data_IF_153455934491
#
_entry.id   IF_153455934491
#
_cell.length_a   1.000
_cell.length_b   1.000
_cell.length_c   1.000
_cell.angle_alpha   90.00
_cell.angle_beta   90.00
_cell.angle_gamma   90.00
#
_symmetry.space_group_name_H-M   'P 1'
#
loop_
_entity.id
_entity.type
_entity.pdbx_description
1 polymer ?
#
# COMPACT_ATOMS: atom_id res chain seq x y z
N UNK A 1 -26.70 -43.17 10.04
CA UNK A 1 -26.53 -42.22 8.61
C UNK A 1 -26.04 -41.29 9.17
N UNK A 2 -24.44 -41.33 9.21
CA UNK A 2 -23.58 -41.03 8.25
C UNK A 2 -23.20 -39.17 8.09
N UNK A 3 -22.51 -38.94 8.79
CA UNK A 3 -21.94 -37.28 8.73
C UNK A 3 -21.32 -37.26 7.32
N UNK A 4 -22.13 -36.26 6.74
CA UNK A 4 -21.56 -35.36 5.88
C UNK A 4 -21.15 -34.11 5.88
N UNK A 5 -19.42 -33.64 5.46
CA UNK A 5 -18.91 -32.04 5.99
C UNK A 5 -19.49 -31.32 5.29
N UNK A 6 -20.03 -29.79 5.50
CA UNK A 6 -20.15 -28.63 4.62
C UNK A 6 -18.73 -28.64 3.78
N UNK A 7 -18.67 -29.06 2.76
CA UNK A 7 -17.48 -28.14 1.87
C UNK A 7 -17.68 -26.99 1.58
N UNK A 8 -16.30 -26.15 2.35
CA UNK A 8 -16.58 -24.74 2.34
C UNK A 8 -15.36 -25.17 0.78
N UNK A 9 -16.12 -24.94 -0.43
CA UNK A 9 -15.57 -24.62 -1.60
C UNK A 9 -15.44 -23.12 -1.52
N UNK A 10 -14.07 -22.73 -1.45
CA UNK A 10 -13.72 -21.07 -2.10
C UNK A 10 -12.36 -21.66 -2.49
N UNK A 11 -12.91 -22.38 -3.87
CA UNK A 11 -11.69 -21.83 -4.96
C UNK A 11 -12.14 -20.51 -5.61
N UNK A 12 -11.69 -20.17 -5.00
CA UNK A 12 -11.50 -18.70 -6.16
C UNK A 12 -9.78 -19.09 -6.22
N UNK A 13 -9.97 -19.34 -7.51
CA UNK A 13 -8.90 -19.08 -8.56
C UNK A 13 -8.27 -17.68 -8.40
N UNK A 14 -7.00 -17.53 -7.84
CA UNK A 14 -6.67 -15.75 -7.73
C UNK A 14 -6.44 -15.41 -8.99
N UNK A 15 -7.34 -14.56 -9.22
CA UNK A 15 -7.40 -14.09 -11.08
C UNK A 15 -6.08 -13.72 -11.44
N UNK A 16 -5.30 -13.37 -10.67
CA UNK A 16 -3.57 -12.83 -11.41
C UNK A 16 -2.88 -14.14 -11.50
N UNK A 17 -3.51 -15.53 -11.67
CA UNK A 17 -2.60 -16.58 -11.14
C UNK A 17 -1.16 -16.90 -12.62
N UNK A 18 -1.68 -16.62 -13.34
CA UNK A 18 -0.43 -16.45 -14.51
C UNK A 18 0.77 -15.40 -14.11
N UNK A 19 0.43 -14.44 -13.52
CA UNK A 19 1.46 -13.49 -13.20
C UNK A 19 1.66 -13.30 -12.14
N UNK A 20 1.60 -14.08 -11.33
CA UNK A 20 1.89 -14.95 -10.02
C UNK A 20 3.12 -15.85 -9.91
N UNK A 21 2.20 -16.72 -11.02
CA UNK A 21 3.46 -18.22 -11.38
C UNK A 21 5.10 -17.16 -12.30
N UNK A 22 4.61 -16.20 -13.05
CA UNK A 22 5.87 -15.69 -13.83
C UNK A 22 6.75 -14.86 -12.64
N UNK A 23 5.99 -14.35 -11.55
CA UNK A 23 7.07 -13.70 -10.68
C UNK A 23 7.28 -14.86 -9.64
N UNK A 24 6.76 -15.65 -9.08
CA UNK A 24 7.55 -17.10 -8.43
C UNK A 24 8.58 -17.48 -9.22
N UNK A 25 8.49 -17.97 -10.42
CA UNK A 25 9.54 -18.80 -11.32
C UNK A 25 10.42 -17.53 -11.33
N UNK A 26 10.31 -16.89 -11.95
CA UNK A 26 11.39 -15.63 -11.98
C UNK A 26 12.43 -15.46 -10.46
N UNK A 27 11.50 -15.20 -9.07
CA UNK A 27 12.11 -15.23 -7.94
C UNK A 27 12.64 -16.94 -7.73
N UNK A 28 12.54 -18.14 -8.13
CA UNK A 28 13.15 -19.17 -7.78
C UNK A 28 14.29 -19.54 -8.47
N UNK A 29 14.35 -19.17 -10.01
CA UNK A 29 15.55 -18.72 -10.94
C UNK A 29 16.90 -17.92 -10.52
N UNK A 30 16.24 -16.84 -9.69
CA UNK A 30 17.36 -15.80 -9.08
C UNK A 30 17.81 -16.96 -7.91
N UNK A 31 16.98 -17.38 -6.82
CA UNK A 31 17.28 -17.98 -5.58
C UNK A 31 18.24 -19.05 -6.20
N UNK A 32 18.52 -19.94 -6.90
CA UNK A 32 19.08 -21.08 -7.62
C UNK A 32 20.15 -20.37 -8.03
N UNK A 33 20.81 -19.16 -8.17
CA UNK A 33 21.83 -18.81 -9.06
C UNK A 33 22.51 -18.11 -8.02
N UNK A 34 21.98 -17.50 -6.75
CA UNK A 34 22.90 -16.40 -5.87
C UNK A 34 22.91 -16.83 -4.39
N UNK A 35 24.42 -17.69 -4.14
CA UNK A 35 24.71 -17.88 -2.90
C UNK A 35 25.80 -16.87 -2.20
N UNK A 36 25.82 -16.08 -2.38
CA UNK A 36 26.81 -14.72 -1.78
C UNK A 36 26.15 -13.34 -1.69
N UNK A 37 26.82 -12.25 -0.61
CA UNK A 37 25.81 -10.74 -0.60
C UNK A 37 25.89 -10.51 -1.84
N UNK A 38 24.10 -10.30 -1.91
CA UNK A 38 23.56 -10.05 -3.31
C UNK A 38 23.81 -8.63 -3.56
N UNK A 39 24.74 -7.80 -4.65
CA UNK A 39 24.68 -6.62 -4.93
C UNK A 39 23.56 -6.28 -5.52
N UNK A 40 22.41 -6.71 -5.88
CA UNK A 40 20.68 -6.28 -6.24
C UNK A 40 19.92 -6.67 -4.78
N UNK A 41 18.73 -6.03 -5.46
CA UNK A 41 17.64 -6.35 -4.27
C UNK A 41 16.45 -6.62 -5.02
N UNK A 42 15.63 -7.26 -4.44
CA UNK A 42 14.64 -7.54 -5.41
C UNK A 42 13.33 -6.71 -5.21
N UNK A 43 12.33 -6.11 -5.73
CA UNK A 43 11.29 -5.19 -5.28
C UNK A 43 10.28 -5.86 -6.03
N UNK A 44 8.53 -6.01 -5.64
CA UNK A 44 7.69 -5.98 -6.26
C UNK A 44 6.99 -4.66 -6.31
N UNK A 45 6.43 -4.42 -7.38
CA UNK A 45 5.68 -3.35 -7.70
C UNK A 45 4.10 -3.75 -7.92
N UNK A 46 3.31 -3.40 -6.85
CA UNK A 46 2.20 -4.13 -6.97
C UNK A 46 1.14 -2.46 -7.30
N UNK A 47 0.77 -2.64 -8.79
CA UNK A 47 0.08 -1.45 -9.27
C UNK A 47 -1.42 -1.81 -9.52
N UNK A 48 -2.02 -1.05 -8.25
CA UNK A 48 -3.65 -1.30 -8.15
C UNK A 48 -4.17 0.08 -8.64
N UNK A 49 -3.98 1.02 -9.56
CA UNK A 49 -4.58 2.33 -9.76
C UNK A 49 -4.37 3.12 -9.70
N UNK A 50 -4.98 4.69 -9.00
CA UNK A 50 -4.63 5.46 -9.36
C UNK A 50 -4.24 6.59 -10.74
N UNK A 51 -3.63 8.07 -10.12
CA UNK A 51 -3.56 8.99 -10.42
C UNK A 51 -1.83 8.76 -11.67
N UNK A 52 -1.48 7.77 -10.97
CA UNK A 52 0.52 7.66 -11.12
C UNK A 52 0.11 6.66 -12.25
N UNK A 53 -0.39 5.89 -12.64
CA UNK A 53 -0.27 5.80 -13.96
C UNK A 53 -1.33 5.70 -15.17
N UNK A 54 -2.28 6.56 -14.63
CA UNK A 54 -3.35 7.02 -15.61
C UNK A 54 -2.66 7.63 -16.77
N UNK A 55 -3.22 7.77 -18.53
CA UNK A 55 -2.72 8.01 -19.46
C UNK A 55 -3.91 9.12 -20.37
N UNK A 56 -3.46 10.08 -20.50
CA UNK A 56 -4.26 11.27 -21.56
C UNK A 56 -5.00 9.73 -22.59
N UNK A 57 -6.06 9.62 -22.87
CA UNK A 57 -7.16 9.22 -23.70
C UNK A 57 -7.03 10.25 -25.18
N UNK A 58 -7.41 9.47 -26.32
CA UNK A 58 -7.77 9.94 -27.12
C UNK A 58 -8.64 11.52 -26.93
N UNK A 59 -9.69 11.94 -26.12
CA UNK A 59 -10.53 12.64 -25.62
C UNK A 59 -10.16 13.50 -24.77
N UNK A 60 -8.52 13.90 -24.71
CA UNK A 60 -7.70 14.56 -23.53
C UNK A 60 -7.63 14.17 -21.59
N UNK A 61 -8.96 13.09 -21.62
CA UNK A 61 -9.12 12.72 -20.04
C UNK A 61 -7.96 11.51 -19.61
N UNK A 62 -7.58 11.90 -18.23
CA UNK A 62 -6.67 10.73 -17.71
C UNK A 62 -7.66 9.63 -17.01
N UNK A 63 -7.34 8.32 -17.58
CA UNK A 63 -7.77 7.11 -17.08
C UNK A 63 -6.68 6.45 -17.26
N UNK A 64 -6.65 5.32 -15.99
CA UNK A 64 -6.17 4.29 -15.89
C UNK A 64 -6.35 3.18 -17.40
N UNK A 65 -5.13 2.57 -18.10
CA UNK A 65 -5.31 1.15 -19.06
C UNK A 65 -4.44 0.80 -18.85
N UNK A 66 -4.83 -0.93 -19.14
CA UNK A 66 -3.95 -1.68 -18.64
C UNK A 66 -2.97 -1.95 -19.36
N UNK A 67 -2.31 -2.42 -19.06
CA UNK A 67 -0.47 -3.19 -19.68
C UNK A 67 0.16 -2.08 -20.52
N UNK A 68 -0.47 -0.80 -19.96
CA UNK A 68 0.56 0.21 -20.19
C UNK A 68 1.76 0.88 -19.05
N UNK A 69 1.05 0.63 -18.18
CA UNK A 69 2.26 0.94 -16.88
C UNK A 69 3.63 0.25 -17.44
N UNK A 70 3.65 -1.17 -17.19
CA UNK A 70 4.89 -1.33 -17.85
C UNK A 70 5.75 -1.28 -18.86
N UNK A 71 5.13 -1.09 -19.68
CA UNK A 71 5.49 -0.83 -21.43
C UNK A 71 6.26 0.35 -21.35
N UNK A 72 5.57 1.41 -20.80
CA UNK A 72 6.34 2.71 -20.69
C UNK A 72 7.51 3.11 -19.43
N UNK A 73 7.13 2.51 -18.70
CA UNK A 73 8.31 2.25 -17.47
C UNK A 73 9.56 1.60 -18.39
N UNK A 74 9.48 0.40 -19.33
CA UNK A 74 10.47 0.10 -19.97
C UNK A 74 10.93 0.97 -21.12
N UNK A 75 10.93 2.21 -21.29
CA UNK A 75 11.35 3.04 -22.30
C UNK A 75 11.84 4.22 -21.86
N UNK A 76 11.70 3.86 -19.86
CA UNK A 76 12.20 5.23 -19.68
C UNK A 76 13.65 5.36 -19.01
N UNK A 77 14.91 5.82 -19.14
CA UNK A 77 15.78 5.29 -18.75
C UNK A 77 16.15 5.53 -17.51
N UNK A 78 15.15 6.79 -17.14
CA UNK A 78 15.27 7.20 -15.08
C UNK A 78 15.48 5.47 -14.54
N UNK A 79 13.89 4.49 -14.99
CA UNK A 79 13.44 3.81 -14.61
C UNK A 79 13.97 2.06 -14.63
N UNK A 80 14.48 2.43 -16.16
CA UNK A 80 15.22 1.16 -16.47
C UNK A 80 16.33 1.05 -17.51
N UNK A 81 17.09 0.02 -16.88
CA UNK A 81 18.08 0.13 -18.16
C UNK A 81 18.19 -1.28 -18.77
N UNK A 82 18.18 -1.47 -19.51
CA UNK A 82 17.90 -2.64 -20.26
C UNK A 82 19.37 -3.44 -20.70
N UNK A 83 20.58 -2.64 -20.63
CA UNK A 83 21.65 -3.19 -21.15
C UNK A 83 22.26 -3.51 -19.93
N UNK A 84 21.93 -3.41 -18.87
CA UNK A 84 22.39 -4.44 -17.32
C UNK A 84 21.59 -5.90 -16.98
N UNK A 85 20.33 -5.83 -17.86
CA UNK A 85 19.84 -6.94 -18.02
C UNK A 85 20.29 -8.16 -19.12
N UNK A 86 20.75 -7.09 -20.00
CA UNK A 86 20.67 -8.55 -21.37
C UNK A 86 22.21 -8.97 -20.87
N UNK A 87 22.94 -8.19 -20.39
CA UNK A 87 24.19 -9.06 -19.38
C UNK A 87 24.45 -10.27 -18.59
N UNK A 88 23.13 -10.74 -18.36
CA UNK A 88 22.90 -11.47 -17.45
C UNK A 88 22.21 -13.06 -18.08
N UNK A 89 22.93 -13.96 -17.15
CA UNK A 89 22.65 -15.04 -17.83
C UNK A 89 21.30 -15.97 -17.78
N UNK A 90 20.59 -15.79 -16.47
CA UNK A 90 19.20 -16.19 -16.29
C UNK A 90 18.17 -15.56 -17.09
N UNK A 91 18.70 -14.36 -18.10
CA UNK A 91 17.24 -13.82 -18.68
C UNK A 91 15.99 -13.68 -17.80
N UNK A 92 16.08 -13.24 -16.50
CA UNK A 92 15.25 -12.83 -15.82
C UNK A 92 13.66 -11.84 -16.87
N UNK A 93 12.94 -11.85 -16.80
CA UNK A 93 11.62 -10.87 -16.85
C UNK A 93 11.77 -9.85 -15.83
N UNK A 94 12.48 -8.98 -15.84
CA UNK A 94 12.77 -7.79 -15.00
C UNK A 94 12.32 -6.55 -15.18
N UNK A 95 12.52 -5.48 -14.49
CA UNK A 95 13.33 -3.73 -14.51
C UNK A 95 14.38 -4.13 -13.61
N UNK A 96 15.28 -3.04 -14.64
CA UNK A 96 16.29 -2.22 -13.38
C UNK A 96 16.63 -0.86 -13.23
N UNK A 97 16.42 -0.76 -12.03
CA UNK A 97 16.70 0.93 -11.97
C UNK A 97 18.27 0.92 -11.94
N UNK A 98 18.42 2.41 -12.57
CA UNK A 98 19.70 2.24 -13.13
C UNK A 98 20.83 2.44 -11.58
N UNK A 99 22.51 2.35 -11.97
CA UNK A 99 23.06 2.11 -10.95
C UNK A 99 23.24 3.35 -10.28
N UNK A 100 23.53 3.13 -8.69
CA UNK A 100 23.58 4.08 -7.90
C UNK A 100 24.45 3.82 -7.01
N UNK A 101 25.26 4.86 -6.64
CA UNK A 101 26.57 4.95 -5.44
C UNK A 101 26.17 4.19 -4.34
N UNK A 102 26.76 3.41 -3.94
CA UNK A 102 27.11 3.02 -2.27
C UNK A 102 25.52 2.05 -2.11
N UNK A 103 24.62 1.83 -3.11
CA UNK A 103 22.99 0.84 -2.71
C UNK A 103 23.36 0.10 -3.50
N UNK A 104 22.46 -0.95 -3.56
CA UNK A 104 22.50 -2.24 -3.78
C UNK A 104 21.50 -1.58 -5.85
N UNK A 105 22.05 -2.61 -6.23
CA UNK A 105 20.80 -2.11 -7.97
C UNK A 105 19.42 -2.92 -7.53
N UNK A 106 18.64 -2.29 -8.05
CA UNK A 106 17.46 -2.19 -7.45
C UNK A 106 16.63 -3.15 -8.68
N UNK A 107 16.52 -4.04 -8.80
CA UNK A 107 16.04 -5.03 -9.36
C UNK A 107 14.23 -5.50 -9.31
N UNK A 108 13.41 -5.12 -9.80
CA UNK A 108 11.66 -5.10 -9.59
C UNK A 108 10.91 -5.81 -10.71
N UNK A 109 9.77 -5.90 -10.04
CA UNK A 109 8.73 -6.39 -11.20
C UNK A 109 7.41 -5.77 -10.53
N UNK A 110 6.81 -5.56 -11.90
CA UNK A 110 5.31 -5.25 -11.53
C UNK A 110 4.30 -6.26 -12.05
N UNK A 111 3.22 -6.13 -10.69
CA UNK A 111 2.36 -6.76 -10.68
C UNK A 111 1.46 -6.37 -10.78
N UNK A 112 0.65 -6.11 -12.07
CA UNK A 112 -0.85 -5.08 -12.58
C UNK A 112 -2.16 -5.93 -11.86
N UNK A 113 -2.61 -5.31 -11.28
CA UNK A 113 -4.07 -5.87 -11.19
C UNK A 113 -5.46 -5.79 -12.20
N UNK A 114 -5.85 -6.61 -12.77
CA UNK A 114 -6.87 -7.03 -13.87
C UNK A 114 -7.69 -5.35 -14.12
N UNK A 115 -8.22 -5.62 -12.84
CA UNK A 115 -8.88 -3.89 -12.95
C UNK A 115 -8.12 -2.84 -12.10
N UNK A 116 -7.69 -1.90 -12.71
CA UNK A 116 -7.23 -0.46 -12.13
C UNK A 116 -8.24 0.45 -11.73
N UNK A 117 -8.16 0.58 -10.32
CA UNK A 117 -9.20 1.01 -9.55
C UNK A 117 -8.79 2.74 -9.13
N UNK A 118 -9.88 3.44 -9.58
CA UNK A 118 -9.58 4.70 -8.91
C UNK A 118 -9.52 4.46 -7.12
N UNK A 119 -9.06 4.86 -6.27
CA UNK A 119 -8.90 4.56 -5.14
C UNK A 119 -10.34 5.07 -4.18
N UNK A 120 -10.94 5.61 -4.61
CA UNK A 120 -12.13 6.06 -4.62
C UNK A 120 -13.76 4.81 -4.02
N UNK A 121 -13.11 4.01 -4.98
CA UNK A 121 -14.24 2.48 -5.51
C UNK A 121 -13.23 1.27 -4.66
N UNK A 122 -12.21 1.71 -3.96
CA UNK A 122 -11.87 0.75 -3.03
C UNK A 122 -12.16 0.34 -2.01
N UNK A 123 -12.54 -1.27 -1.78
CA UNK A 123 -13.28 -1.89 -1.05
C UNK A 123 -12.28 -2.71 0.02
N UNK A 124 -12.55 -3.50 1.26
CA UNK A 124 -11.69 -4.47 2.03
C UNK A 124 -11.70 -5.89 1.18
N UNK A 125 -12.36 -5.84 0.11
CA UNK A 125 -11.99 -7.09 -0.68
C UNK A 125 -10.66 -6.39 -1.45
N UNK A 126 -10.35 -5.39 -2.05
CA UNK A 126 -9.15 -4.84 -2.81
C UNK A 126 -7.95 -4.93 -1.65
N UNK A 127 -8.13 -4.40 -0.08
CA UNK A 127 -7.20 -4.71 0.00
C UNK A 127 -6.77 -6.06 1.04
N UNK A 128 -7.75 -7.44 0.77
CA UNK A 128 -7.10 -8.59 1.04
C UNK A 128 -6.54 -8.61 -0.24
N UNK A 129 -7.10 -8.57 -1.46
CA UNK A 129 -5.99 -9.09 -2.79
C UNK A 129 -4.90 -8.57 -2.37
N UNK A 130 -4.59 -7.05 -2.42
CA UNK A 130 -3.16 -6.23 -2.28
C UNK A 130 -2.46 -7.13 -1.46
N UNK A 131 -3.00 -7.85 -0.09
CA UNK A 131 -2.74 -8.52 1.08
C UNK A 131 -1.79 -9.94 0.57
N UNK A 132 -2.99 -10.57 -0.25
CA UNK A 132 -2.69 -11.66 -0.56
C UNK A 132 -1.18 -11.85 -2.05
N UNK A 133 -1.28 -10.76 -2.36
CA UNK A 133 -0.33 -10.62 -3.67
C UNK A 133 1.09 -10.45 -2.76
N UNK A 134 1.29 -9.20 -1.24
CA UNK A 134 2.34 -9.40 -0.65
C UNK A 134 2.84 -10.76 -0.10
N UNK A 135 1.40 -11.22 0.23
CA UNK A 135 1.95 -12.63 1.34
C UNK A 135 2.49 -13.78 0.50
N UNK A 136 2.03 -13.71 -0.91
CA UNK A 136 2.41 -14.75 -1.59
C UNK A 136 3.68 -14.91 -2.13
N UNK A 137 3.88 -13.71 -3.01
CA UNK A 137 5.00 -13.07 -3.28
C UNK A 137 6.47 -12.57 -2.16
N UNK A 138 5.85 -13.44 -0.84
CA UNK A 138 6.63 -12.64 0.35
C UNK A 138 8.29 -12.97 -0.15
N UNK A 139 8.18 -14.60 -0.14
CA UNK A 139 9.40 -15.29 0.15
C UNK A 139 10.41 -14.91 -1.13
N UNK A 140 9.93 -14.14 -2.15
CA UNK A 140 10.87 -13.98 -3.52
C UNK A 140 11.26 -12.66 -3.46
N UNK A 141 10.53 -11.77 -2.92
CA UNK A 141 11.34 -10.24 -2.80
C UNK A 141 11.95 -9.65 -1.57
N UNK A 142 12.51 -8.81 -1.46
CA UNK A 142 13.10 -7.91 -0.44
C UNK A 142 12.18 -6.77 0.27
N UNK A 143 12.24 -6.30 -0.58
CA UNK A 143 10.43 -5.02 -0.40
C UNK A 143 9.39 -4.69 -1.42
N UNK A 144 8.79 -3.91 -1.13
CA UNK A 144 7.03 -4.39 -1.68
C UNK A 144 7.02 -2.56 -1.81
N UNK A 145 6.37 -2.40 -3.08
CA UNK A 145 6.00 -1.03 -3.84
C UNK A 145 4.35 -1.00 -4.01
N UNK A 146 3.49 -0.65 -3.52
CA UNK A 146 2.14 -0.37 -3.67
C UNK A 146 1.77 0.43 -4.33
N UNK A 147 1.08 0.87 -5.87
CA UNK A 147 1.16 1.88 -6.42
C UNK A 147 -0.76 1.91 -6.23
N UNK A 148 -0.29 3.28 -5.63
CA UNK A 148 -2.44 3.55 -5.12
C UNK A 148 -2.76 5.05 -5.27
N UNK A 149 -3.97 5.02 -5.69
CA UNK A 149 -5.16 6.38 -5.64
C UNK A 149 -4.52 7.25 -4.48
N UNK A 150 -4.70 8.83 -4.50
CA UNK A 150 -4.08 8.94 -3.41
C UNK A 150 -5.38 9.52 -1.97
N UNK A 151 -6.85 9.22 -3.15
CA UNK A 151 -7.91 9.87 -2.16
C UNK A 151 -8.47 8.99 -0.32
N UNK A 152 -8.33 7.60 -1.21
CA UNK A 152 -8.11 6.53 -0.04
C UNK A 152 -6.92 5.92 0.63
N UNK A 153 -5.87 6.33 -0.21
CA UNK A 153 -4.42 5.78 0.32
C UNK A 153 -4.16 5.38 1.93
N UNK A 154 -4.36 6.55 2.90
CA UNK A 154 -3.76 6.57 4.15
C UNK A 154 -4.97 5.56 4.66
N UNK A 155 -6.22 5.29 4.25
CA UNK A 155 -7.05 4.15 4.93
C UNK A 155 -6.34 2.39 4.21
N UNK A 156 -6.10 2.56 3.21
CA UNK A 156 -5.36 1.35 3.08
C UNK A 156 -4.31 0.99 3.52
N UNK A 157 -3.26 2.28 3.78
CA UNK A 157 -2.00 2.13 4.49
C UNK A 157 -2.41 1.50 6.17
N UNK A 158 -3.19 2.40 6.12
CA UNK A 158 -3.98 1.92 7.75
C UNK A 158 -4.25 0.32 7.72
N UNK A 159 -5.41 0.27 6.67
CA UNK A 159 -5.96 -1.51 6.64
C UNK A 159 -4.63 -2.22 6.79
N UNK A 160 -3.46 -2.41 5.73
CA UNK A 160 -2.43 -3.46 5.36
C UNK A 160 -1.48 -3.24 6.82
N UNK A 161 -1.42 -1.98 7.48
CA UNK A 161 -0.89 -1.99 8.39
C UNK A 161 -1.27 -2.80 9.94
N UNK A 162 -2.51 -3.34 9.66
CA UNK A 162 -3.12 -4.14 11.19
C UNK A 162 -3.42 -5.67 10.12
N UNK A 163 -3.35 -5.83 9.08
CA UNK A 163 -3.69 -7.05 8.29
C UNK A 163 -2.17 -7.70 8.40
N UNK A 164 -0.84 -7.08 8.33
CA UNK A 164 0.05 -7.15 7.78
C UNK A 164 0.34 -7.74 9.31
N UNK A 165 0.40 -9.32 9.93
CA UNK A 165 1.32 -9.37 11.20
C UNK A 165 2.52 -10.22 11.10
N UNK A 166 3.39 -9.63 12.12
CA UNK A 166 5.15 -10.19 11.87
C UNK A 166 5.50 -9.66 10.79
N UNK A 167 5.30 -8.80 9.99
CA UNK A 167 6.14 -7.81 8.70
C UNK A 167 7.42 -7.81 9.88
N UNK A 168 8.51 -8.58 8.36
CA UNK A 168 9.66 -7.85 8.34
C UNK A 168 10.42 -7.37 7.29
N UNK A 169 9.86 -6.99 6.56
CA UNK A 169 9.89 -5.97 5.02
C UNK A 169 9.38 -4.87 4.92
N UNK A 170 10.09 -3.95 4.00
CA UNK A 170 9.75 -2.50 3.89
C UNK A 170 8.60 -2.99 2.63
N UNK A 171 7.34 -2.04 3.22
CA UNK A 171 6.04 -2.24 2.65
C UNK A 171 5.67 -0.48 2.27
N UNK A 172 6.09 -0.33 1.09
CA UNK A 172 6.10 1.42 0.92
C UNK A 172 4.65 1.70 -0.15
N UNK A 173 3.86 2.46 0.38
CA UNK A 173 2.54 2.86 -0.95
C UNK A 173 2.55 4.20 -1.37
N UNK A 174 2.65 4.04 -2.29
CA UNK A 174 2.84 5.42 -2.52
C UNK A 174 2.01 5.73 -3.78
N UNK A 175 1.96 6.97 -4.45
CA UNK A 175 1.10 7.65 -5.67
C UNK A 175 1.47 9.09 -6.23
N UNK A 176 0.66 9.62 -6.80
CA UNK A 176 0.87 11.02 -7.40
C UNK A 176 -0.45 11.99 -7.68
N UNK A 177 -0.13 13.05 -7.29
CA UNK A 177 -0.93 14.13 -7.72
C UNK A 177 -0.91 13.93 -9.44
N UNK A 178 -0.09 13.87 -10.15
CA UNK A 178 0.18 14.16 -11.65
C UNK A 178 0.92 12.46 -12.24
N UNK A 179 -0.11 12.23 -13.28
CA UNK A 179 0.75 11.24 -13.87
C UNK A 179 1.85 10.51 -13.91
N UNK A 180 2.92 9.88 -13.93
CA UNK A 180 4.35 9.47 -14.15
C UNK A 180 4.36 9.69 -15.08
N UNK A 181 3.89 9.62 -16.88
CA UNK A 181 4.20 10.47 -17.80
C UNK A 181 4.18 12.00 -18.37
N UNK A 182 3.91 12.55 -16.92
CA UNK A 182 3.80 14.01 -18.06
C UNK A 182 5.20 14.52 -17.11
N UNK A 183 5.77 15.66 -17.43
CA UNK A 183 7.12 16.16 -17.20
C UNK A 183 7.11 16.30 -16.18
N UNK A 184 6.50 17.06 -15.56
CA UNK A 184 6.11 17.66 -13.95
C UNK A 184 5.37 17.15 -12.72
N UNK A 185 5.58 15.45 -13.46
CA UNK A 185 4.72 14.56 -12.02
C UNK A 185 5.78 14.82 -11.22
N UNK A 186 5.19 14.42 -9.81
CA UNK A 186 5.78 14.20 -8.83
C UNK A 186 5.70 12.59 -8.64
N UNK A 187 5.34 12.03 -9.31
CA UNK A 187 5.02 10.00 -9.78
C UNK A 187 6.50 9.97 -10.35
N UNK A 188 7.64 10.80 -10.60
CA UNK A 188 8.54 9.89 -11.00
C UNK A 188 9.42 10.29 -9.47
N UNK A 189 9.88 10.92 -8.77
CA UNK A 189 9.95 10.82 -7.88
C UNK A 189 9.87 9.59 -6.35
N UNK A 190 8.43 10.30 -6.20
CA UNK A 190 7.82 9.06 -5.69
C UNK A 190 8.08 7.59 -6.08
N UNK A 191 7.71 7.11 -7.04
CA UNK A 191 8.35 5.85 -7.64
C UNK A 191 9.72 5.07 -7.36
N UNK A 192 10.61 5.95 -7.75
CA UNK A 192 11.92 5.74 -7.78
C UNK A 192 12.55 6.16 -6.50
N UNK A 193 11.99 6.48 -5.67
CA UNK A 193 12.38 6.62 -4.14
C UNK A 193 12.22 5.61 -3.32
N UNK A 194 10.79 5.18 -3.39
CA UNK A 194 10.35 4.59 -3.20
C UNK A 194 10.49 2.87 -3.46
N UNK A 195 10.78 2.86 -5.06
CA UNK A 195 11.95 1.24 -4.79
C UNK A 195 13.31 1.38 -4.36
N UNK A 196 13.90 2.74 -4.34
CA UNK A 196 14.85 2.61 -3.81
C UNK A 196 15.59 2.30 -2.21
N UNK A 197 13.94 2.61 -1.28
CA UNK A 197 14.00 2.63 0.16
C UNK A 197 13.47 0.92 0.31
N UNK A 198 12.84 0.94 -0.30
CA UNK A 198 12.02 -0.84 -0.54
C UNK A 198 13.42 -1.58 -0.66
N UNK A 199 13.90 -1.27 -1.63
CA UNK A 199 14.84 -2.29 -2.00
C UNK A 199 16.64 -2.41 -0.96
N UNK A 200 16.65 -1.53 -0.28
CA UNK A 200 17.67 -1.06 0.19
C UNK A 200 18.15 -0.86 1.84
N UNK A 201 16.97 -0.41 2.53
CA UNK A 201 16.79 -0.20 3.62
C UNK A 201 15.72 -1.50 4.16
N UNK A 202 15.77 -1.62 5.53
CA UNK A 202 14.57 -2.70 6.39
C UNK A 202 14.24 -1.66 7.31
N UNK A 203 12.89 -1.54 7.07
CA UNK A 203 12.07 -0.64 7.64
C UNK A 203 11.05 -1.39 7.64
N UNK A 204 10.56 -2.27 8.80
CA UNK A 204 9.54 -3.92 8.89
C UNK A 204 8.08 -2.75 8.95
N UNK A 205 7.74 -1.74 8.62
CA UNK A 205 6.34 -0.97 8.82
C UNK A 205 5.49 -1.18 7.24
N UNK A 206 4.19 -1.02 7.49
CA UNK A 206 3.49 -0.51 5.89
C UNK A 206 3.66 1.28 6.39
N UNK A 207 4.03 2.03 4.96
CA UNK A 207 4.72 2.93 4.82
C UNK A 207 4.41 3.91 4.07
N UNK A 208 3.78 4.82 4.27
CA UNK A 208 3.66 6.00 2.99
C UNK A 208 5.02 7.30 2.43
N UNK A 209 5.25 6.79 1.11
CA UNK A 209 6.22 8.07 0.53
C UNK A 209 5.47 9.07 -0.05
N UNK A 210 5.80 10.05 0.23
CA UNK A 210 5.04 10.75 -0.31
C UNK A 210 6.28 12.73 0.09
N UNK A 211 6.91 13.38 -1.09
CA UNK A 211 7.11 14.55 -0.66
C UNK A 211 8.66 15.00 -0.17
N UNK A 212 9.16 13.41 -0.24
CA UNK A 212 10.59 13.43 0.25
C UNK A 212 10.75 12.95 1.63
N UNK A 213 9.56 12.36 2.19
CA UNK A 213 8.88 11.71 3.35
C UNK A 213 8.77 10.46 3.18
N UNK A 214 9.07 9.49 4.51
CA UNK A 214 8.36 8.35 4.26
C UNK A 214 8.15 8.39 6.06
N UNK A 215 6.47 8.11 5.65
CA UNK A 215 5.92 8.15 7.52
C UNK A 215 5.22 6.63 7.55
N UNK A 216 5.04 6.91 8.48
CA UNK A 216 4.20 5.34 9.20
C UNK A 216 3.06 5.57 8.52
N UNK A 217 2.20 4.38 7.88
CA UNK A 217 0.88 4.27 7.41
C UNK A 217 -0.15 4.75 8.06
N UNK A 218 -0.13 3.65 9.16
CA UNK A 218 -1.34 4.07 10.20
C UNK A 218 -0.92 5.45 10.88
N UNK A 219 0.13 6.19 10.65
CA UNK A 219 0.02 7.60 11.04
C UNK A 219 -0.05 8.59 10.11
N UNK A 220 -0.88 8.43 8.97
CA UNK A 220 -0.76 9.46 8.06
C UNK A 220 -2.23 10.01 7.63
N UNK A 221 -2.86 11.09 7.31
CA UNK A 221 -3.83 11.76 6.39
C UNK A 221 -3.42 12.22 5.27
N UNK A 222 -4.55 12.21 4.68
CA UNK A 222 -4.65 13.43 3.00
C UNK A 222 -4.82 14.76 3.73
N UNK A 223 -4.03 15.94 3.56
CA UNK A 223 -4.45 17.19 3.71
C UNK A 223 -4.48 17.94 2.40
N UNK A 224 -3.49 17.96 1.40
CA UNK A 224 -3.67 18.57 0.23
C UNK A 224 -4.88 17.98 -0.90
N UNK A 225 -5.05 18.68 -1.79
CA UNK A 225 -5.45 17.96 -3.01
C UNK A 225 -4.68 18.69 -4.50
N UNK A 226 -4.14 19.66 -3.50
CA UNK A 226 -3.47 20.53 -5.04
C UNK A 226 -2.03 20.68 -4.99
N UNK A 227 -0.87 20.28 -3.55
CA UNK A 227 0.02 20.66 -3.49
C UNK A 227 0.75 19.31 -3.64
N UNK A 228 1.83 18.76 -4.09
CA UNK A 228 2.70 17.38 -4.05
C UNK A 228 2.77 17.32 -2.25
N UNK A 229 3.15 17.80 -1.50
CA UNK A 229 2.95 17.71 -0.27
C UNK A 229 1.51 17.17 0.30
N UNK A 230 0.91 16.20 -0.09
CA UNK A 230 -0.52 15.61 0.14
C UNK A 230 -0.43 15.21 1.61
N UNK A 231 0.20 14.73 1.92
CA UNK A 231 -0.06 13.61 3.04
C UNK A 231 0.81 14.26 4.36
N UNK A 232 0.28 14.02 5.09
CA UNK A 232 1.11 14.60 6.17
C UNK A 232 0.93 13.02 7.79
N UNK A 233 1.77 13.13 8.60
CA UNK A 233 1.66 12.46 9.89
C UNK A 233 1.93 13.45 11.09
N UNK A 234 0.54 13.33 11.83
CA UNK A 234 0.81 15.21 12.74
C UNK A 234 1.43 14.55 13.74
N UNK A 235 1.05 13.52 14.43
CA UNK A 235 1.05 12.98 15.69
C UNK A 235 2.58 11.63 15.74
N UNK A 236 2.97 11.56 14.46
CA UNK A 236 4.50 11.08 14.70
C UNK A 236 5.54 11.72 13.45
N UNK A 237 6.86 11.76 13.96
CA UNK A 237 7.87 12.17 12.65
C UNK A 237 7.88 10.98 11.95
N UNK A 238 7.77 11.68 10.73
CA UNK A 238 8.56 10.58 9.51
C UNK A 238 9.45 9.84 10.23
N UNK A 239 9.54 8.64 9.22
CA UNK A 239 10.78 7.45 9.90
C UNK A 239 11.59 7.41 8.92
N UNK A 240 11.69 8.07 7.67
CA UNK A 240 12.90 8.90 6.74
C UNK A 240 12.35 10.41 6.06
N UNK A 241 13.94 11.03 6.41
CA UNK A 241 13.65 12.14 5.18
C UNK A 241 14.67 12.09 4.36
N UNK A 242 14.44 12.21 3.11
CA UNK A 242 15.31 12.06 1.67
C UNK A 242 15.39 13.73 0.82
N UNK A 243 16.56 13.64 1.48
CA UNK A 243 17.60 15.01 1.12
C UNK A 243 18.53 14.60 -0.02
N UNK A 244 20.05 15.37 -0.27
CA UNK A 244 21.04 14.84 -0.96
C UNK A 244 21.71 13.36 -0.32
N UNK A 245 21.26 13.47 1.44
CA UNK A 245 20.93 12.15 1.99
C UNK A 245 20.09 11.49 2.24
N UNK A 246 19.98 9.87 2.92
CA UNK A 246 18.73 9.54 3.13
C UNK A 246 18.80 9.35 4.26
N UNK A 247 18.18 10.02 5.41
CA UNK A 247 18.01 10.09 6.82
C UNK A 247 17.23 9.40 7.79
N UNK A 248 17.66 7.84 8.11
CA UNK A 248 16.68 7.38 8.63
C UNK A 248 17.00 7.44 10.49
N UNK A 249 15.70 7.55 10.52
CA UNK A 249 15.23 7.64 12.08
C UNK A 249 14.99 5.78 12.47
N UNK A 250 16.44 5.48 12.93
CA UNK A 250 16.16 4.17 13.53
C UNK A 250 15.70 3.76 14.48
N UNK A 251 15.62 5.11 15.33
CA UNK A 251 14.58 5.35 17.23
C UNK A 251 13.17 5.16 17.03
N UNK A 252 12.80 5.82 15.26
CA UNK A 252 11.07 5.64 15.37
C UNK A 252 10.73 4.35 14.94
N UNK A 253 11.36 3.68 14.21
CA UNK A 253 11.17 2.30 13.73
C UNK A 253 10.92 1.79 14.71
N UNK A 254 9.53 0.59 14.20
CA UNK A 254 9.01 -0.68 15.11
C UNK A 254 10.08 -1.73 14.78
N UNK A 255 10.66 -2.42 15.41
CA UNK A 255 11.50 -3.51 15.62
C UNK A 255 10.52 -4.74 16.28
N UNK A 256 10.06 -5.67 15.99
CA UNK A 256 9.86 -7.03 16.45
C UNK A 256 10.26 -7.55 17.24
N UNK A 257 10.03 -7.84 18.58
CA UNK A 257 10.74 -8.60 19.81
C UNK A 257 10.72 -10.09 19.28
N UNK A 258 10.19 -10.63 18.63
CA UNK A 258 10.05 -12.11 18.48
C UNK A 258 10.37 -12.58 16.70
N UNK A 259 10.61 -13.51 16.91
CA UNK A 259 10.83 -13.96 15.34
C UNK A 259 9.68 -14.48 15.07
N UNK A 260 8.78 -14.43 14.26
CA UNK A 260 7.69 -14.88 13.96
C UNK A 260 7.44 -15.36 12.44
N UNK A 261 6.79 -16.19 11.69
CA UNK A 261 6.10 -16.03 10.27
C UNK A 261 5.37 -14.97 9.97
N UNK A 262 5.49 -14.26 9.14
CA UNK A 262 4.88 -13.76 8.64
C UNK A 262 3.75 -13.58 7.99
N UNK A 263 2.40 -13.34 8.15
CA UNK A 263 0.89 -13.65 8.65
C UNK A 263 0.07 -12.41 8.26
N UNK A 264 -1.06 -13.25 7.48
CA UNK A 264 -2.08 -11.85 7.11
C UNK A 264 -3.03 -12.37 7.70
N UNK A 265 -4.44 -11.50 8.17
CA UNK A 265 -5.30 -11.15 8.75
C UNK A 265 -6.12 -11.17 8.00
N UNK A 266 -7.12 -11.56 7.30
CA UNK A 266 -8.02 -11.53 6.04
C UNK A 266 -9.98 -11.05 6.60
N UNK A 267 -9.89 -11.78 7.67
CA UNK A 267 -11.51 -11.17 8.55
C UNK A 267 -11.45 -10.17 8.91
N UNK A 268 -11.97 -9.35 8.37
CA UNK A 268 -12.15 -8.02 8.43
C UNK A 268 -13.64 -7.37 8.06
N UNK A 269 -14.10 -6.96 9.33
CA UNK A 269 -15.74 -6.64 9.68
C UNK A 269 -15.72 -5.38 8.80
N UNK A 270 -17.03 -5.38 7.72
CA UNK A 270 -17.24 -4.59 6.81
C UNK A 270 -18.06 -3.38 7.69
N UNK A 271 -19.12 -4.02 8.34
CA UNK A 271 -19.75 -3.41 9.82
C UNK A 271 -19.01 -2.53 10.44
N UNK A 272 -18.32 -1.49 10.21
CA UNK A 272 -17.63 -0.55 10.65
C UNK A 272 -17.77 1.25 9.74
N UNK A 273 -18.11 1.90 10.71
CA UNK A 273 -18.45 3.20 10.49
C UNK A 273 -17.63 4.35 11.31
N UNK A 274 -17.72 5.85 10.62
CA UNK A 274 -17.27 6.55 10.78
C UNK A 274 -17.69 7.78 11.33
N UNK A 275 -18.30 8.01 12.47
CA UNK A 275 -19.29 9.39 12.92
C UNK A 275 -18.92 10.25 13.36
N UNK A 276 -19.07 11.80 12.61
CA UNK A 276 -18.56 12.78 13.03
C UNK A 276 -19.52 13.87 13.74
N UNK A 277 -19.08 13.56 14.95
CA UNK A 277 -20.27 14.20 15.62
C UNK A 277 -19.94 16.19 15.25
N UNK A 278 -20.87 16.60 15.50
CA UNK A 278 -21.30 18.23 15.10
C UNK A 278 -22.13 18.87 15.93
N UNK A 279 -22.04 20.08 15.70
CA UNK A 279 -22.98 20.90 16.46
C UNK A 279 -25.12 20.30 16.25
N UNK A 280 -25.30 20.35 17.18
CA UNK A 280 -27.06 20.32 17.00
C UNK A 280 -27.15 18.52 16.01
N UNK A 281 -26.53 17.47 16.19
CA UNK A 281 -26.19 16.51 15.58
C UNK A 281 -27.72 15.72 16.22
N UNK A 282 -28.99 15.45 15.61
CA UNK A 282 -29.81 15.01 16.30
C UNK A 282 -29.65 12.90 16.88
N UNK A 283 -30.51 13.24 17.72
CA UNK A 283 -31.27 11.81 18.35
C UNK A 283 -31.51 10.72 17.07
N UNK A 284 -31.90 11.20 15.93
CA UNK A 284 -32.59 10.11 14.81
C UNK A 284 -31.23 10.13 13.70
N UNK A 285 -30.42 11.01 13.77
CA UNK A 285 -29.19 10.62 13.04
C UNK A 285 -28.43 9.45 13.57
N UNK A 286 -28.14 9.81 15.00
CA UNK A 286 -26.83 9.09 15.84
C UNK A 286 -27.80 7.33 15.88
N UNK A 287 -28.85 7.57 16.50
CA UNK A 287 -29.95 5.86 16.23
C UNK A 287 -29.60 5.58 15.03
N UNK A 288 -29.86 5.79 14.27
CA UNK A 288 -30.06 5.26 12.65
C UNK A 288 -28.91 4.44 12.11
N UNK A 289 -27.60 5.65 12.50
CA UNK A 289 -26.21 4.77 12.54
C UNK A 289 -25.82 4.13 13.31
N UNK A 290 -26.14 3.68 14.32
CA UNK A 290 -25.95 2.56 15.20
C UNK A 290 -26.75 1.61 14.98
N UNK A 291 -27.64 1.75 14.48
CA UNK A 291 -28.93 0.63 14.18
C UNK A 291 -27.55 -0.93 13.27
N UNK A 292 -28.50 -1.88 13.51
CA UNK A 292 -27.92 -3.45 12.95
C UNK A 292 -28.09 -2.90 11.24
N UNK A 293 -26.94 -3.79 10.59
CA UNK A 293 -25.61 -4.62 11.19
C UNK A 293 -24.42 -3.66 12.27
N UNK A 294 -24.39 -2.97 12.12
CA UNK A 294 -23.62 -2.02 12.49
C UNK A 294 -22.84 -2.85 13.86
N UNK A 295 -21.45 -3.11 13.99
CA UNK A 295 -20.65 -3.85 14.74
C UNK A 295 -19.52 -3.09 15.12
N UNK A 296 -19.10 -1.79 15.05
CA UNK A 296 -18.25 -1.01 15.50
C UNK A 296 -18.22 0.30 15.09
N UNK A 297 -18.38 1.21 15.57
CA UNK A 297 -18.12 2.84 15.20
C UNK A 297 -17.04 3.69 15.97
N UNK A 298 -16.30 4.75 15.32
CA UNK A 298 -15.58 5.49 15.51
C UNK A 298 -16.14 6.64 15.54
N UNK A 299 -16.14 7.41 17.11
CA UNK A 299 -16.70 8.86 17.05
C UNK A 299 -15.66 9.83 16.91
N UNK A 300 -15.79 10.45 16.08
CA UNK A 300 -14.76 11.83 15.55
C UNK A 300 -15.38 13.06 16.32
N UNK A 301 -15.36 13.21 17.90
CA UNK A 301 -15.93 14.16 18.63
C UNK A 301 -14.37 15.36 18.81
N UNK A 302 -15.47 16.25 19.50
CA UNK A 302 -14.39 17.89 19.35
C UNK A 302 -13.51 17.69 19.92
N UNK A 303 -12.05 18.60 19.46
CA UNK A 303 -11.02 18.26 20.20
C UNK A 303 -10.07 17.49 21.26
N UNK A 304 -10.51 17.68 22.21
CA UNK A 304 -9.40 16.30 23.41
C UNK A 304 -10.33 15.01 23.65
N UNK A 305 -11.18 14.91 22.53
CA UNK A 305 -12.48 14.04 23.09
C UNK A 305 -13.36 14.34 23.36
N UNK A 306 -13.85 15.35 23.44
CA UNK A 306 -15.62 16.41 24.37
C UNK A 306 -16.44 16.10 23.09
N UNK A 307 -17.62 15.24 24.48
CA UNK A 307 -18.97 15.07 23.70
C UNK A 307 -19.85 16.16 24.33
N UNK A 308 -20.94 16.20 23.78
CA UNK A 308 -21.96 16.83 24.43
C UNK A 308 -22.65 16.14 25.98
N UNK A 309 -22.54 16.72 27.21
CA UNK A 309 -22.72 16.07 28.53
C UNK A 309 -24.25 16.30 28.17
N UNK A 310 -24.71 17.43 27.94
CA UNK A 310 -26.30 17.97 28.22
C UNK A 310 -27.36 17.42 27.55
N UNK A 311 -26.69 16.07 26.16
CA UNK A 311 -27.65 15.60 25.61
C UNK A 311 -27.67 14.16 26.45
N UNK A 312 -28.61 13.54 27.39
CA UNK A 312 -28.65 12.54 28.18
C UNK A 312 -29.18 11.58 27.08
N UNK A 313 -30.23 12.32 26.08
CA UNK A 313 -30.84 11.00 25.24
C UNK A 313 -29.18 10.31 24.35
N UNK A 314 -28.57 10.88 23.77
CA UNK A 314 -27.25 10.79 22.98
C UNK A 314 -26.39 9.79 24.00
N UNK A 315 -26.60 10.08 25.27
CA UNK A 315 -25.63 9.57 26.11
C UNK A 315 -26.10 8.28 26.19
N UNK A 316 -27.56 7.71 27.04
CA UNK A 316 -28.19 7.14 26.99
C UNK A 316 -28.37 5.98 25.45
N UNK A 317 -28.26 6.18 24.37
CA UNK A 317 -28.14 5.56 23.22
C UNK A 317 -26.83 4.74 23.07
N UNK A 318 -25.82 5.72 23.45
CA UNK A 318 -24.92 5.57 23.34
C UNK A 318 -24.28 4.10 24.03
N UNK A 319 -25.04 4.36 25.66
CA UNK A 319 -24.70 3.15 26.57
C UNK A 319 -25.64 2.16 26.03
N UNK A 320 -26.74 2.09 25.80
CA UNK A 320 -27.72 1.07 24.89
C UNK A 320 -27.08 0.18 24.05
N UNK A 321 -26.28 0.91 23.10
CA UNK A 321 -25.75 0.25 21.79
C UNK A 321 -24.04 -0.35 22.05
N UNK A 322 -23.89 -0.32 23.60
CA UNK A 322 -22.48 -0.88 23.84
C UNK A 322 -23.08 -2.16 24.67
N UNK A 323 -24.10 -2.66 25.00
CA UNK A 323 -24.61 -3.59 26.03
C UNK A 323 -25.17 -4.89 24.95
#
# INVERSE_FOLDING_TARGET
>A
MSDSPIKNGVDSKNENDEDYQLCSEAGEKFRMNNQTESFESRVLVIYTGGTIGMIINKEGVLAPKANEFENKIRQNPLMHDPEYLQTRADKIDYLALPAMKNNKRVLYKVLEHKSLLDSSNMTVSDWINIATDVFDCYAYFDGFVILHGTDTLCYSAAALSFMFENLGKTVIITGSQISIFQPRSDGVDNFITSLILAGNYVIPEVSVYFHNKLMRGNRTIKTSTHEFDAFISPNCLPLVQVGIEIDVDHSAIFRPYTIDSFKIAKDLDKNVGILRIFPDITYATVKSFLDPPMNGVILQTYGSGNFPSNRTDLLELLKSANE
#
